data_IF_223090249170
#
_entry.id   IF_223090249170
#
_cell.length_a   1.000
_cell.length_b   1.000
_cell.length_c   1.000
_cell.angle_alpha   90.00
_cell.angle_beta   90.00
_cell.angle_gamma   90.00
#
_symmetry.space_group_name_H-M   'P 1'
#
loop_
_entity.id
_entity.type
_entity.pdbx_description
1 polymer ?
#
# COMPACT_ATOMS: atom_id res chain seq x y z
N UNK A 1 11.51 -24.89 -27.69
CA UNK A 1 10.40 -24.74 -26.36
C UNK A 1 9.68 -25.55 -26.29
N UNK A 2 9.93 -26.81 -24.98
CA UNK A 2 9.17 -27.57 -24.78
C UNK A 2 7.60 -27.56 -24.49
N UNK A 3 6.50 -27.30 -25.16
CA UNK A 3 5.26 -28.14 -24.87
C UNK A 3 5.02 -28.96 -24.07
N UNK A 4 5.71 -29.28 -22.86
CA UNK A 4 5.33 -30.59 -22.43
C UNK A 4 5.32 -30.82 -20.64
N UNK A 5 5.09 -29.20 -20.53
CA UNK A 5 4.74 -29.02 -18.73
C UNK A 5 3.36 -28.32 -18.96
N UNK A 6 2.09 -28.47 -18.37
CA UNK A 6 0.74 -28.32 -18.33
C UNK A 6 0.66 -26.72 -17.30
N UNK A 7 1.67 -25.89 -17.88
CA UNK A 7 2.15 -24.28 -17.19
C UNK A 7 1.05 -23.71 -18.31
N UNK A 8 0.04 -23.36 -17.47
CA UNK A 8 -0.79 -21.85 -17.73
C UNK A 8 -0.29 -20.58 -18.51
N UNK A 9 1.04 -20.55 -18.70
CA UNK A 9 1.54 -19.95 -18.93
C UNK A 9 3.02 -19.43 -19.86
N UNK A 10 2.40 -19.52 -21.02
CA UNK A 10 3.79 -19.91 -22.19
C UNK A 10 4.57 -18.55 -22.44
N UNK A 11 4.60 -17.37 -21.79
CA UNK A 11 5.46 -16.22 -21.83
C UNK A 11 5.66 -15.47 -20.60
N UNK A 12 6.39 -15.10 -20.43
CA UNK A 12 6.80 -14.11 -19.41
C UNK A 12 6.61 -12.88 -20.02
N UNK A 13 5.85 -12.21 -19.28
CA UNK A 13 5.20 -10.75 -19.31
C UNK A 13 6.49 -9.61 -19.11
N UNK A 14 7.45 -8.90 -19.80
CA UNK A 14 8.69 -8.55 -19.53
C UNK A 14 7.83 -6.83 -19.79
N UNK A 15 7.04 -6.36 -20.80
CA UNK A 15 6.21 -5.30 -21.07
C UNK A 15 5.32 -4.79 -20.29
N UNK A 16 5.32 -3.90 -18.97
CA UNK A 16 4.00 -3.27 -19.01
C UNK A 16 5.04 -1.68 -18.86
N UNK A 17 3.98 -0.58 -19.17
CA UNK A 17 4.82 0.74 -19.07
C UNK A 17 4.89 1.11 -18.05
N UNK A 18 5.00 0.43 -16.79
CA UNK A 18 5.48 0.94 -15.52
C UNK A 18 6.22 0.06 -15.53
N UNK A 19 7.42 0.35 -15.21
CA UNK A 19 8.65 -0.35 -15.02
C UNK A 19 8.28 -1.65 -13.67
N UNK A 20 8.10 -1.00 -12.83
CA UNK A 20 7.81 -1.60 -11.44
C UNK A 20 6.65 -2.24 -11.22
N UNK A 21 5.52 -2.83 -12.10
CA UNK A 21 4.62 -3.34 -12.22
C UNK A 21 4.80 -4.56 -13.06
N UNK A 22 5.94 -4.83 -13.90
CA UNK A 22 6.33 -5.87 -14.75
C UNK A 22 7.38 -6.29 -13.47
N UNK A 23 8.14 -5.63 -12.87
CA UNK A 23 9.41 -6.30 -11.91
C UNK A 23 7.80 -7.34 -10.84
N UNK A 24 7.16 -7.04 -10.33
CA UNK A 24 6.02 -7.37 -9.12
C UNK A 24 5.92 -8.50 -10.24
N UNK A 25 5.44 -8.71 -11.61
CA UNK A 25 4.97 -9.42 -12.27
C UNK A 25 5.81 -10.83 -11.96
N UNK A 26 6.97 -10.03 -12.74
CA UNK A 26 8.35 -11.36 -12.60
C UNK A 26 8.41 -11.72 -11.63
N UNK A 27 8.62 -11.37 -9.93
CA UNK A 27 8.77 -11.89 -8.99
C UNK A 27 7.83 -12.75 -8.89
N UNK A 28 6.57 -12.80 -8.55
CA UNK A 28 4.98 -13.49 -8.80
C UNK A 28 5.52 -14.98 -9.39
N UNK A 29 5.80 -14.60 -11.26
CA UNK A 29 6.34 -15.90 -12.11
C UNK A 29 7.62 -16.78 -11.99
N UNK A 30 8.30 -15.93 -11.20
CA UNK A 30 9.31 -17.11 -10.74
C UNK A 30 8.69 -17.81 -9.81
N UNK A 31 8.17 -17.16 -8.83
CA UNK A 31 7.57 -17.88 -7.24
C UNK A 31 6.72 -19.13 -8.27
N UNK A 32 5.88 -18.93 -8.92
CA UNK A 32 4.97 -19.91 -9.53
C UNK A 32 6.07 -20.77 -10.45
N UNK A 33 7.16 -20.55 -11.00
CA UNK A 33 7.66 -21.66 -11.98
C UNK A 33 8.75 -21.71 -10.75
N UNK A 34 8.90 -22.16 -9.61
CA UNK A 34 10.22 -22.16 -9.42
C UNK A 34 10.61 -23.69 -9.57
N UNK A 35 9.89 -24.70 -9.36
CA UNK A 35 10.16 -26.18 -9.64
C UNK A 35 10.67 -26.45 -11.55
N UNK A 36 10.13 -25.70 -12.04
CA UNK A 36 10.35 -25.66 -13.47
C UNK A 36 11.98 -25.48 -14.01
N UNK A 37 11.74 -24.01 -13.15
CA UNK A 37 13.21 -23.09 -13.28
C UNK A 37 14.33 -23.99 -12.59
N UNK A 38 13.78 -24.49 -11.60
CA UNK A 38 15.03 -25.39 -10.86
C UNK A 38 15.15 -26.83 -12.00
N UNK A 39 14.59 -27.47 -12.42
CA UNK A 39 14.81 -28.39 -13.31
C UNK A 39 15.18 -27.94 -14.59
N UNK A 40 15.31 -26.84 -15.00
CA UNK A 40 15.37 -26.08 -16.40
C UNK A 40 17.26 -25.85 -15.72
N UNK A 41 17.15 -25.17 -14.65
CA UNK A 41 18.67 -24.45 -14.54
C UNK A 41 20.01 -25.91 -14.08
N UNK A 42 18.99 -27.36 -13.62
CA UNK A 42 19.95 -28.07 -13.68
C UNK A 42 20.37 -28.91 -14.86
N UNK A 43 19.25 -28.81 -15.43
CA UNK A 43 19.76 -29.27 -16.93
C UNK A 43 21.03 -28.40 -17.78
N UNK A 44 20.94 -27.26 -17.81
CA UNK A 44 21.70 -26.43 -18.05
C UNK A 44 23.18 -25.99 -17.39
N UNK A 45 23.38 -26.74 -15.92
CA UNK A 45 24.52 -26.94 -15.34
C UNK A 45 24.66 -25.06 -14.87
N UNK A 46 23.58 -24.80 -14.56
CA UNK A 46 23.81 -23.57 -13.63
C UNK A 46 23.59 -23.85 -12.09
N UNK A 47 25.05 -23.97 -11.18
CA UNK A 47 25.13 -24.28 -10.42
C UNK A 47 24.73 -22.81 -9.40
N UNK A 48 24.82 -21.68 -10.02
CA UNK A 48 24.59 -20.63 -9.11
C UNK A 48 23.19 -20.50 -9.25
N UNK A 49 21.83 -20.41 -9.94
CA UNK A 49 20.93 -20.57 -9.90
C UNK A 49 19.91 -21.81 -8.81
N UNK A 50 20.61 -22.75 -9.30
CA UNK A 50 20.21 -23.96 -8.75
C UNK A 50 20.73 -23.81 -6.75
N UNK A 51 21.47 -23.31 -6.99
CA UNK A 51 21.91 -23.22 -5.53
C UNK A 51 21.04 -21.98 -4.86
N UNK A 52 19.99 -21.14 -5.33
CA UNK A 52 19.24 -20.04 -4.67
C UNK A 52 17.88 -20.49 -4.99
N UNK A 53 17.22 -21.18 -6.08
CA UNK A 53 16.32 -22.23 -5.90
C UNK A 53 16.26 -23.04 -4.77
N UNK A 54 16.96 -23.94 -4.10
CA UNK A 54 17.23 -24.89 -3.81
C UNK A 54 17.52 -23.78 -1.51
N UNK A 55 17.71 -23.07 -1.93
CA UNK A 55 18.32 -22.43 -0.33
C UNK A 55 16.48 -21.75 -0.19
N UNK A 56 16.20 -22.67 0.67
CA UNK A 56 14.65 -22.08 1.07
C UNK A 56 14.61 -20.57 1.80
N UNK A 57 16.00 -20.27 2.35
CA UNK A 57 16.06 -18.73 2.89
C UNK A 57 16.13 -17.55 1.99
N UNK A 58 16.50 -17.70 0.92
CA UNK A 58 16.42 -17.17 -0.19
C UNK A 58 14.92 -17.47 -0.89
N UNK A 59 14.36 -18.87 -0.67
CA UNK A 59 12.65 -18.74 -1.58
C UNK A 59 11.78 -17.99 -0.78
N UNK A 60 12.06 -17.88 1.04
CA UNK A 60 11.33 -17.04 1.79
C UNK A 60 11.32 -15.38 1.46
N UNK A 61 12.96 -15.26 0.99
CA UNK A 61 13.06 -13.79 1.08
C UNK A 61 12.19 -13.36 -0.74
N UNK A 62 12.18 -13.99 -1.72
CA UNK A 62 11.66 -14.14 -3.01
C UNK A 62 9.93 -13.76 -2.60
N UNK A 63 9.40 -14.80 -1.82
CA UNK A 63 7.89 -14.74 -1.62
C UNK A 63 7.31 -13.93 -0.70
N UNK A 64 8.61 -13.37 0.25
CA UNK A 64 7.86 -11.80 0.87
C UNK A 64 7.60 -10.72 -0.22
N UNK A 65 9.09 -10.89 -0.98
CA UNK A 65 9.21 -9.71 -2.03
C UNK A 65 8.45 -9.60 -2.82
N UNK A 66 7.79 -11.20 -4.08
CA UNK A 66 6.58 -10.89 -4.58
C UNK A 66 5.46 -10.28 -3.69
N UNK A 67 5.14 -10.77 -2.59
CA UNK A 67 3.81 -10.57 -2.08
C UNK A 67 4.17 -8.31 -1.83
N UNK A 68 4.83 -8.38 -1.21
CA UNK A 68 4.90 -6.49 -0.90
C UNK A 68 4.88 -5.71 -2.00
N UNK A 69 5.24 -6.17 -3.07
CA UNK A 69 5.48 -5.80 -4.53
C UNK A 69 3.95 -6.04 -5.12
N UNK A 70 2.95 -6.94 -4.95
CA UNK A 70 2.12 -6.80 -5.70
C UNK A 70 0.83 -5.98 -4.92
N UNK A 71 1.34 -5.69 -3.21
CA UNK A 71 0.43 -5.02 -2.37
C UNK A 71 0.74 -3.28 -2.89
N UNK A 72 2.27 -2.95 -3.02
CA UNK A 72 2.25 -2.17 -3.67
C UNK A 72 2.10 -1.44 -5.06
N UNK A 73 1.62 -2.71 -6.20
CA UNK A 73 1.18 -3.19 -7.23
C UNK A 73 0.07 -2.17 -7.32
N UNK A 74 -0.81 -3.05 -6.32
CA UNK A 74 -2.79 -3.06 -5.99
C UNK A 74 -2.73 -1.53 -5.69
N UNK A 75 -2.11 -1.31 -4.54
CA UNK A 75 -2.13 0.39 -4.07
C UNK A 75 -1.73 1.10 -5.40
N UNK A 76 -0.95 1.02 -5.91
CA UNK A 76 -0.83 2.22 -7.39
C UNK A 76 -1.30 1.94 -8.22
N UNK A 77 -1.69 0.76 -9.00
CA UNK A 77 -3.06 0.71 -10.06
C UNK A 77 -4.10 1.18 -9.85
N UNK A 78 -4.44 1.09 -8.37
CA UNK A 78 -5.65 1.67 -7.79
C UNK A 78 -5.96 3.27 -7.56
N UNK A 79 -4.82 4.13 -7.47
CA UNK A 79 -3.87 5.42 -7.64
C UNK A 79 -4.23 5.85 -9.22
N UNK A 80 -4.54 5.33 -10.29
CA UNK A 80 -4.53 5.51 -11.97
C UNK A 80 -5.68 5.22 -12.51
N UNK A 81 -6.73 5.41 -11.73
CA UNK A 81 -7.80 5.11 -12.65
C UNK A 81 -8.42 6.80 -13.07
N UNK A 82 -8.91 6.11 -13.91
CA UNK A 82 -10.46 7.53 -14.84
C UNK A 82 -10.89 8.47 -13.74
N UNK A 83 -11.27 7.83 -11.86
CA UNK A 83 -12.09 9.14 -11.67
C UNK A 83 -11.10 9.11 -10.17
N UNK A 84 -9.73 8.79 -10.15
CA UNK A 84 -9.03 9.25 -9.48
C UNK A 84 -8.82 10.47 -9.08
N UNK A 85 -8.85 11.41 -7.82
CA UNK A 85 -8.12 12.59 -7.76
C UNK A 85 -7.59 12.37 -5.94
N UNK A 86 -6.70 13.79 -6.40
CA UNK A 86 -5.61 13.75 -5.20
C UNK A 86 -6.05 13.61 -3.80
N UNK A 87 -6.96 13.50 -2.99
CA UNK A 87 -7.77 13.16 -1.78
C UNK A 87 -7.66 11.78 -2.26
N UNK A 88 -8.51 11.20 -2.97
CA UNK A 88 -8.76 9.50 -2.66
C UNK A 88 -6.97 8.92 -3.19
N UNK A 89 -6.77 9.58 -3.62
CA UNK A 89 -5.52 9.01 -3.67
C UNK A 89 -4.34 8.94 -2.45
N UNK A 90 -4.39 10.61 -1.60
CA UNK A 90 -3.59 10.48 -0.28
C UNK A 90 -4.51 9.45 0.38
N UNK A 91 -5.76 9.14 0.68
CA UNK A 91 -6.21 8.50 1.60
C UNK A 91 -6.07 6.64 1.25
N UNK A 92 -6.17 6.83 -0.12
CA UNK A 92 -5.47 4.91 -0.21
C UNK A 92 -4.05 4.77 0.13
N UNK A 93 -3.47 6.01 -0.37
CA UNK A 93 -1.63 5.75 0.50
C UNK A 93 -1.83 5.59 2.02
N UNK A 94 -2.57 6.65 2.71
CA UNK A 94 -2.64 6.68 4.01
C UNK A 94 -2.96 5.38 5.21
N UNK A 95 -4.64 4.37 4.20
CA UNK A 95 -4.98 3.34 4.24
C UNK A 95 -3.47 2.10 4.14
N UNK A 96 -3.04 2.44 3.53
CA UNK A 96 -1.61 1.45 2.87
C UNK A 96 -0.78 1.73 4.08
N UNK A 97 -0.18 2.84 4.51
CA UNK A 97 0.93 3.37 5.74
C UNK A 97 -0.27 2.75 7.17
N UNK A 98 -0.56 2.40 7.48
CA UNK A 98 -1.95 2.11 8.40
C UNK A 98 -1.95 0.51 8.27
N UNK A 99 -1.91 0.08 6.92
CA UNK A 99 -2.16 -1.53 6.84
C UNK A 99 -0.32 -1.73 7.12
N UNK A 100 0.43 -1.19 7.08
CA UNK A 100 1.94 -1.40 7.17
C UNK A 100 1.98 -1.47 8.46
N UNK A 101 1.91 0.35 9.13
CA UNK A 101 1.82 -0.28 10.86
C UNK A 101 1.22 -1.06 11.64
N UNK A 102 0.44 -1.75 11.01
CA UNK A 102 -0.60 -3.01 11.79
C UNK A 102 0.48 -4.40 11.62
N UNK A 103 1.15 -4.61 10.14
CA UNK A 103 1.75 -5.12 9.77
C UNK A 103 2.86 -5.73 10.54
N UNK A 104 3.37 -4.76 10.80
CA UNK A 104 4.73 -4.76 11.73
C UNK A 104 4.21 -4.88 13.04
N UNK A 105 3.67 -3.84 13.36
CA UNK A 105 2.77 -4.47 15.06
C UNK A 105 2.46 -5.62 15.11
N UNK A 106 1.90 -6.50 14.41
CA UNK A 106 1.43 -7.96 14.24
C UNK A 106 2.72 -8.70 14.25
N UNK A 107 3.55 -8.34 13.39
CA UNK A 107 4.70 -9.62 13.41
C UNK A 107 5.62 -9.52 14.61
N UNK A 108 5.51 -8.16 15.47
CA UNK A 108 6.12 -8.26 16.27
C UNK A 108 5.70 -8.67 17.52
N UNK A 109 4.31 -8.76 17.84
CA UNK A 109 3.84 -9.62 18.86
C UNK A 109 3.69 -10.69 18.63
N UNK A 110 3.37 -11.39 17.80
CA UNK A 110 3.18 -12.55 17.33
C UNK A 110 3.44 -13.47 17.12
N UNK A 111 4.85 -12.96 15.83
CA UNK A 111 5.99 -13.84 15.41
C UNK A 111 5.60 -14.43 14.03
N UNK A 112 4.23 -14.41 13.67
CA UNK A 112 3.50 -14.57 12.25
C UNK A 112 3.42 -13.55 11.40
N UNK A 113 3.72 -13.94 10.52
CA UNK A 113 3.62 -13.52 8.83
C UNK A 113 2.68 -13.94 8.02
N UNK A 114 1.30 -13.74 8.43
CA UNK A 114 0.12 -14.47 7.89
C UNK A 114 -0.41 -13.10 6.82
N UNK A 115 0.40 -11.92 6.76
CA UNK A 115 -0.06 -10.98 5.80
C UNK A 115 0.93 -11.46 4.37
N UNK A 116 1.32 -11.89 4.81
CA UNK A 116 2.41 -12.52 3.02
C UNK A 116 2.00 -14.17 2.90
N UNK A 117 1.28 -14.46 1.89
CA UNK A 117 0.99 -15.82 2.09
C UNK A 117 1.50 -16.75 1.15
N UNK A 118 2.89 -15.77 0.19
CA UNK A 118 3.92 -16.73 -0.30
C UNK A 118 4.77 -17.34 0.48
N UNK A 119 4.61 -16.84 1.60
CA UNK A 119 6.15 -17.33 3.26
C UNK A 119 5.69 -18.77 3.38
N UNK A 120 5.94 -19.34 3.41
CA UNK A 120 6.30 -21.25 3.43
C UNK A 120 6.81 -21.83 4.42
N UNK A 121 8.07 -21.32 4.70
CA UNK A 121 8.91 -22.16 5.36
C UNK A 121 10.39 -20.73 6.31
N UNK A 122 10.44 -21.26 7.21
CA UNK A 122 11.73 -20.36 8.04
C UNK A 122 11.46 -18.97 8.10
N UNK A 123 10.20 -18.71 8.79
CA UNK A 123 10.21 -17.26 9.32
C UNK A 123 10.43 -16.95 10.27
N UNK A 124 10.82 -17.71 11.05
CA UNK A 124 11.96 -16.83 12.17
C UNK A 124 13.08 -15.93 11.89
N UNK A 125 14.09 -16.45 11.25
CA UNK A 125 15.53 -16.03 10.69
C UNK A 125 14.81 -14.51 9.80
N UNK A 126 14.03 -14.77 8.99
CA UNK A 126 13.63 -13.64 8.25
C UNK A 126 12.57 -12.70 9.00
N UNK A 127 11.95 -12.63 9.88
CA UNK A 127 11.04 -11.77 10.58
C UNK A 127 12.11 -10.36 10.51
N UNK A 128 12.97 -10.44 11.28
CA UNK A 128 13.66 -9.27 11.64
C UNK A 128 14.00 -8.69 10.32
N UNK A 129 14.20 -9.16 9.09
CA UNK A 129 14.49 -8.39 8.19
C UNK A 129 13.42 -7.77 7.53
N UNK A 130 12.28 -8.90 7.57
CA UNK A 130 10.66 -8.30 7.11
C UNK A 130 10.39 -6.90 8.19
N UNK A 131 10.74 -6.78 9.22
CA UNK A 131 10.40 -5.64 10.06
C UNK A 131 10.84 -4.75 10.16
N UNK A 132 12.41 -4.92 9.50
CA UNK A 132 13.27 -3.74 9.66
C UNK A 132 12.82 -3.41 7.92
N UNK A 133 12.75 -3.80 7.07
CA UNK A 133 12.14 -3.00 5.57
C UNK A 133 11.12 -3.02 6.38
N UNK A 134 9.91 -2.88 6.60
CA UNK A 134 8.45 -2.26 6.45
C UNK A 134 8.50 -1.33 7.22
N UNK A 135 9.76 -1.46 8.30
CA UNK A 135 9.61 0.29 9.19
C UNK A 135 10.72 1.29 7.85
N UNK A 136 11.55 0.61 7.56
CA UNK A 136 11.38 1.65 6.37
C UNK A 136 11.19 1.81 5.47
N UNK A 137 10.24 0.66 4.71
CA UNK A 137 8.91 1.40 3.69
C UNK A 137 8.44 2.60 4.08
N UNK A 138 7.68 2.42 5.75
CA UNK A 138 6.68 3.27 6.04
C UNK A 138 7.57 4.22 6.20
N UNK A 139 9.20 4.77 6.59
CA UNK A 139 9.41 5.62 6.78
C UNK A 139 9.95 6.61 5.50
N UNK A 140 10.44 5.66 4.00
CA UNK A 140 10.08 6.55 3.08
C UNK A 140 9.07 6.68 2.20
N UNK A 141 7.44 5.65 2.71
CA UNK A 141 6.24 6.89 1.89
C UNK A 141 6.02 7.97 3.17
N UNK A 142 6.44 7.97 3.98
CA UNK A 142 6.16 9.27 4.51
C UNK A 142 7.32 10.45 4.09
N UNK A 143 8.13 10.34 3.71
CA UNK A 143 9.00 11.16 3.50
C UNK A 143 8.56 11.51 1.83
N UNK A 144 8.47 11.01 1.08
CA UNK A 144 8.05 11.00 -0.30
C UNK A 144 6.73 11.44 -0.56
N UNK A 145 5.62 11.41 0.41
CA UNK A 145 4.23 11.14 -0.25
C UNK A 145 3.83 12.30 1.72
N UNK A 146 4.29 13.10 1.87
CA UNK A 146 4.07 13.96 3.31
C UNK A 146 2.47 13.61 3.30
N UNK A 147 2.03 13.77 4.59
CA UNK A 147 0.85 14.07 5.06
C UNK A 147 -0.25 15.29 4.00
N UNK A 148 -0.91 15.14 3.57
CA UNK A 148 -1.73 16.66 2.80
C UNK A 148 -2.64 16.67 3.89
N UNK A 149 -2.94 17.87 4.68
CA UNK A 149 -3.95 18.34 5.46
C UNK A 149 -5.63 18.05 4.24
N UNK A 150 -5.87 17.16 4.27
CA UNK A 150 -7.26 16.84 4.17
C UNK A 150 -8.55 17.21 4.51
N UNK A 151 -8.20 17.00 5.69
CA UNK A 151 -8.73 17.62 6.63
C UNK A 151 -9.70 19.26 6.55
N UNK A 152 -8.68 19.87 6.08
CA UNK A 152 -8.88 21.07 4.99
C UNK A 152 -9.45 21.43 3.75
N UNK A 153 -9.79 19.69 2.98
CA UNK A 153 -10.56 19.41 1.60
C UNK A 153 -11.75 18.55 2.08
N UNK A 154 -12.28 18.38 3.16
CA UNK A 154 -13.16 16.91 3.70
C UNK A 154 -14.80 18.14 3.32
N UNK A 155 -14.55 18.94 3.25
CA UNK A 155 -16.30 19.64 2.48
C UNK A 155 -16.35 19.02 1.10
N UNK A 156 -15.00 18.75 0.12
CA UNK A 156 -15.23 18.22 -1.28
C UNK A 156 -15.61 16.59 -1.29
N UNK A 157 -15.78 15.72 -0.19
CA UNK A 157 -15.90 14.43 0.20
C UNK A 157 -17.82 14.46 0.69
N UNK A 158 -17.68 15.54 1.82
CA UNK A 158 -18.89 15.81 2.53
C UNK A 158 -18.99 17.27 2.34
N UNK A 159 -20.35 17.63 1.60
CA UNK A 159 -20.37 19.47 1.52
C UNK A 159 -21.45 19.49 3.02
N UNK A 160 -21.55 19.04 3.64
CA UNK A 160 -21.98 19.12 5.13
C UNK A 160 -21.12 18.81 5.90
N UNK A 161 -20.68 17.99 6.14
CA UNK A 161 -19.19 17.93 7.08
C UNK A 161 -18.45 18.93 7.77
N UNK A 162 -18.13 19.90 6.74
CA UNK A 162 -17.45 21.21 7.18
C UNK A 162 -18.42 21.99 7.58
N UNK A 163 -19.48 22.33 8.78
CA UNK A 163 -20.03 23.09 9.44
C UNK A 163 -18.50 23.50 9.98
N UNK A 164 -18.27 24.62 9.33
CA UNK A 164 -17.41 25.50 10.59
C UNK A 164 -18.67 26.01 11.76
N UNK A 165 -18.67 25.69 12.71
CA UNK A 165 -19.40 25.81 13.63
C UNK A 165 -19.17 27.65 13.87
N UNK A 166 -17.89 27.71 14.16
CA UNK A 166 -17.34 29.27 14.52
C UNK A 166 -18.28 29.86 13.06
N UNK A 167 -17.93 30.12 11.84
CA UNK A 167 -18.97 30.27 11.11
C UNK A 167 -20.61 31.02 11.27
N UNK A 168 -21.64 29.92 11.73
CA UNK A 168 -22.62 29.60 12.34
C UNK A 168 -22.88 30.33 13.44
N UNK A 169 -21.85 30.13 14.53
CA UNK A 169 -21.69 31.02 15.62
C UNK A 169 -21.69 32.19 15.84
N UNK A 170 -20.35 32.89 14.92
CA UNK A 170 -20.59 34.32 14.65
C UNK A 170 -21.66 35.10 13.72
N UNK A 171 -22.04 34.51 12.97
CA UNK A 171 -23.36 34.51 12.15
C UNK A 171 -24.46 34.82 13.34
N UNK A 172 -24.93 33.93 14.26
CA UNK A 172 -25.71 34.36 15.33
C UNK A 172 -25.64 35.05 16.11
N UNK A 173 -24.35 35.11 16.92
CA UNK A 173 -23.98 36.38 17.75
C UNK A 173 -23.88 37.86 16.98
N UNK A 174 -23.70 37.94 15.57
CA UNK A 174 -24.09 39.11 15.10
C UNK A 174 -25.64 39.33 15.22
N UNK A 175 -26.27 38.73 14.42
CA UNK A 175 -27.57 38.63 14.28
C UNK A 175 -28.45 38.91 15.80
N UNK A 176 -28.02 38.07 16.54
CA UNK A 176 -28.44 38.63 18.28
C UNK A 176 -27.98 40.24 18.69
N UNK A 177 -26.73 40.45 18.20
CA UNK A 177 -26.65 41.74 18.89
C UNK A 177 -27.58 42.88 17.83
N UNK A 178 -27.37 42.88 16.52
CA UNK A 178 -28.73 43.51 15.64
C UNK A 178 -29.93 43.63 16.74
N UNK A 179 -30.64 42.61 16.76
CA UNK A 179 -31.99 42.40 17.65
C UNK A 179 -31.56 43.10 18.79
N UNK A 180 -30.69 43.33 19.51
CA UNK A 180 -30.36 43.46 20.70
C UNK A 180 -30.58 45.52 20.61
N UNK A 181 -29.25 46.05 19.49
CA UNK A 181 -29.23 47.12 19.19
C UNK A 181 -30.78 47.69 18.92
N UNK A 182 -31.46 47.16 18.02
CA UNK A 182 -32.40 47.45 17.51
C UNK A 182 -33.50 47.65 18.79
N UNK A 183 -33.96 46.96 19.60
CA UNK A 183 -34.77 46.62 20.69
C UNK A 183 -34.50 48.15 21.58
N UNK A 184 -33.18 47.86 21.91
CA UNK A 184 -32.77 49.59 22.93
C UNK A 184 -33.22 50.77 21.96
N UNK A 185 -32.84 50.97 20.62
CA UNK A 185 -33.86 52.26 19.62
C UNK A 185 -35.59 52.35 19.87
N UNK A 186 -35.62 50.98 20.17
CA UNK A 186 -37.14 51.37 19.84
C UNK A 186 -37.55 51.58 21.90
N UNK A 187 -36.77 51.29 22.65
CA UNK A 187 -36.80 51.84 24.03
C UNK A 187 -37.05 53.09 24.36
N UNK A 188 -36.64 54.21 23.46
CA UNK A 188 -35.76 55.30 23.87
C UNK A 188 -36.89 56.41 22.70
N UNK A 189 -37.71 55.72 22.37
CA UNK A 189 -38.68 56.67 21.70
C UNK A 189 -40.27 56.04 22.52
#
# INVERSE_FOLDING_TARGET
>A
MCASMDAQHESLLLHSEVRWLSRSKVLNRVLELKDELLIFFQNEKNDTFNNFLTNDIWCTKLAYLADIFNYLNTVNTSMQGKNENILTSTHKLSAFQKKISFWRTHIVQKKTVDMFPSIQNNINEIIPIITQHLELLEEKITKYFPAFNIEKYDWIRNPFSSTNTLIYELHYKKRRNLLRCQQIVYSQN
#
